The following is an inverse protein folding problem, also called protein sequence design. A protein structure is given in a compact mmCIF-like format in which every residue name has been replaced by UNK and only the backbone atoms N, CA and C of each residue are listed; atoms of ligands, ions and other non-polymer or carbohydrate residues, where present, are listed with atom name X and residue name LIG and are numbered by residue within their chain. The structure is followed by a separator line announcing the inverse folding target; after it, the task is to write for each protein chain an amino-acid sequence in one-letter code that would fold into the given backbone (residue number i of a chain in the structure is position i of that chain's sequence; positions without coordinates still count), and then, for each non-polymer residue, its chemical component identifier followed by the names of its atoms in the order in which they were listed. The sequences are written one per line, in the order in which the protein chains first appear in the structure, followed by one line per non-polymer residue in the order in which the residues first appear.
data_IF_296895074285
#
_entry.id   IF_296895074285
#
_cell.length_a   1.000
_cell.length_b   1.000
_cell.length_c   1.000
_cell.angle_alpha   90.00
_cell.angle_beta   90.00
_cell.angle_gamma   90.00
#
_symmetry.space_group_name_H-M   'P 1'
#
loop_
_entity.id
_entity.type
_entity.pdbx_description
1 polymer ?
#
# COMPACT_ATOMS: atom_id res chain seq x y z
N UNK A 1 -28.41 -22.26 3.47
CA UNK A 1 -28.21 -23.22 2.28
C UNK A 1 -26.47 -22.80 2.65
N UNK A 2 -26.20 -24.45 2.21
CA UNK A 2 -24.75 -24.50 1.98
C UNK A 2 -24.31 -23.23 0.99
N UNK A 3 -24.97 -22.96 0.19
CA UNK A 3 -24.50 -21.59 -0.78
C UNK A 3 -24.49 -20.24 -0.04
N UNK A 4 -25.17 -19.75 1.00
CA UNK A 4 -25.08 -18.75 1.56
C UNK A 4 -24.10 -18.67 2.46
N UNK A 5 -23.43 -19.92 3.24
CA UNK A 5 -22.36 -19.79 3.94
C UNK A 5 -21.22 -20.11 3.67
N UNK A 6 -20.74 -20.59 2.21
CA UNK A 6 -19.76 -20.44 1.02
C UNK A 6 -19.52 -18.48 0.75
N UNK A 7 -20.94 -18.09 0.58
CA UNK A 7 -20.74 -16.43 -0.08
C UNK A 7 -20.21 -15.73 1.73
N UNK A 8 -20.69 -16.33 2.26
CA UNK A 8 -20.16 -15.19 3.79
C UNK A 8 -18.76 -15.86 3.89
N UNK A 9 -18.19 -17.38 3.74
CA UNK A 9 -16.63 -17.56 3.99
C UNK A 9 -16.06 -16.58 3.28
N UNK A 10 -16.47 -16.50 1.40
CA UNK A 10 -15.69 -16.12 0.37
C UNK A 10 -15.27 -14.89 0.96
N UNK A 11 -16.72 -13.82 0.91
CA UNK A 11 -16.65 -12.52 1.77
C UNK A 11 -15.51 -12.01 3.14
N UNK A 12 -15.87 -13.17 3.78
CA UNK A 12 -14.80 -12.85 5.40
C UNK A 12 -13.31 -12.99 4.95
N UNK A 13 -13.07 -13.77 3.81
CA UNK A 13 -11.79 -14.05 3.41
C UNK A 13 -11.30 -12.77 2.36
N UNK A 14 -11.70 -12.45 1.48
CA UNK A 14 -11.48 -11.08 0.86
C UNK A 14 -11.41 -10.11 1.53
N UNK A 15 -12.22 -9.56 2.35
CA UNK A 15 -11.92 -8.40 3.09
C UNK A 15 -10.30 -8.47 4.09
N UNK A 16 -10.43 -10.13 4.65
CA UNK A 16 -8.65 -10.27 5.40
C UNK A 16 -8.06 -9.52 4.53
N UNK A 17 -7.69 -10.44 3.10
CA UNK A 17 -6.98 -10.18 2.54
C UNK A 17 -6.71 -8.60 2.13
N UNK A 18 -8.22 -8.03 1.81
CA UNK A 18 -7.61 -6.56 1.37
C UNK A 18 -7.44 -5.45 2.62
N UNK A 19 -7.39 -5.79 3.89
CA UNK A 19 -6.85 -5.36 5.30
C UNK A 19 -5.37 -5.21 5.24
N UNK A 20 -5.27 -6.43 5.03
CA UNK A 20 -3.57 -7.10 5.39
C UNK A 20 -2.69 -6.58 4.10
N UNK A 21 -3.42 -5.99 2.36
CA UNK A 21 -2.87 -5.67 2.22
C UNK A 21 -2.71 -4.15 1.96
N UNK A 22 -3.84 -3.94 2.43
CA UNK A 22 -3.72 -2.26 2.73
C UNK A 22 -2.82 -1.71 4.03
N UNK A 23 -2.55 -2.62 4.76
CA UNK A 23 -2.19 -2.19 6.21
C UNK A 23 -0.45 -2.17 5.74
N UNK A 24 0.10 -3.43 5.03
CA UNK A 24 1.58 -3.32 4.47
C UNK A 24 1.80 -2.06 3.63
N UNK A 25 0.79 -1.60 2.80
CA UNK A 25 1.77 -0.51 2.07
C UNK A 25 1.37 0.48 2.36
N UNK A 26 0.34 1.18 3.79
CA UNK A 26 0.24 2.06 4.42
C UNK A 26 1.41 2.28 5.06
N UNK A 27 1.73 1.10 5.87
CA UNK A 27 3.51 1.17 6.89
C UNK A 27 4.92 1.59 6.31
N UNK A 28 4.27 1.03 4.74
CA UNK A 28 5.62 1.61 3.86
C UNK A 28 5.63 2.73 3.16
N UNK A 29 4.31 3.74 3.20
CA UNK A 29 3.84 4.88 2.49
C UNK A 29 4.43 5.95 4.19
N UNK A 30 4.08 5.54 5.21
CA UNK A 30 4.17 5.66 6.36
C UNK A 30 6.20 6.38 6.55
N UNK A 31 6.58 5.52 6.27
CA UNK A 31 8.07 4.63 6.34
C UNK A 31 8.94 5.78 4.96
N UNK A 32 8.19 6.10 3.86
CA UNK A 32 8.45 7.03 2.62
C UNK A 32 8.44 8.25 3.27
N UNK A 33 7.17 8.70 3.53
CA UNK A 33 6.80 9.81 4.01
C UNK A 33 7.87 10.13 4.61
N UNK A 34 8.49 9.86 6.48
CA UNK A 34 9.13 10.08 7.16
C UNK A 34 10.69 10.27 6.72
N UNK A 35 11.14 9.44 5.49
CA UNK A 35 12.39 9.44 4.91
C UNK A 35 12.77 10.38 4.00
N UNK A 36 11.37 10.84 3.42
CA UNK A 36 11.26 11.89 2.21
C UNK A 36 11.23 13.43 2.80
N UNK A 37 10.84 13.59 4.10
CA UNK A 37 10.75 14.48 4.86
C UNK A 37 12.08 14.68 5.57
N UNK A 38 13.12 13.40 5.65
CA UNK A 38 14.77 13.56 6.07
C UNK A 38 15.40 14.14 4.51
N UNK A 39 14.72 13.85 3.68
CA UNK A 39 15.26 14.12 2.16
C UNK A 39 16.18 13.35 1.87
N UNK A 40 15.52 11.98 1.55
CA UNK A 40 16.55 10.52 1.63
C UNK A 40 15.59 10.41 0.23
N UNK A 41 16.04 10.34 -1.01
CA UNK A 41 15.45 9.79 -1.74
C UNK A 41 15.20 8.28 -1.91
N UNK A 42 14.60 8.25 -2.78
CA UNK A 42 13.42 6.69 -3.19
C UNK A 42 14.16 5.73 -3.53
N UNK A 43 15.52 5.38 -3.70
CA UNK A 43 16.72 4.62 -3.95
C UNK A 43 16.98 4.12 -2.88
N UNK A 44 17.39 5.22 -2.33
CA UNK A 44 18.21 4.71 -0.86
C UNK A 44 17.12 3.80 0.22
N UNK A 45 15.89 4.67 0.02
CA UNK A 45 14.74 3.86 0.94
C UNK A 45 14.55 2.55 0.27
N UNK A 46 14.27 2.16 -0.82
CA UNK A 46 14.13 0.95 -1.28
C UNK A 46 15.36 -0.14 -1.36
N UNK A 47 16.58 0.61 -1.23
CA UNK A 47 17.70 -0.55 -0.36
C UNK A 47 17.33 -1.27 0.78
N UNK A 48 17.26 0.23 1.75
CA UNK A 48 17.29 0.04 3.19
C UNK A 48 15.82 -0.77 3.50
N UNK A 49 14.64 -0.85 2.80
CA UNK A 49 13.52 -1.79 2.89
C UNK A 49 14.25 -2.99 2.09
N UNK A 50 14.74 -3.29 1.02
CA UNK A 50 14.91 -4.17 0.37
C UNK A 50 13.84 -4.59 -0.55
N UNK A 51 13.51 -3.47 -0.88
CA UNK A 51 12.41 -3.82 -1.79
C UNK A 51 12.55 -3.39 -3.01
N UNK A 52 11.39 -3.50 -3.79
CA UNK A 52 11.36 -3.01 -5.68
C UNK A 52 11.68 -1.39 -5.53
N UNK A 53 12.59 -0.86 -6.42
CA UNK A 53 13.26 1.05 -6.59
C UNK A 53 12.03 1.35 -7.26
N UNK A 54 11.16 0.54 -8.40
CA UNK A 54 9.81 1.32 -8.75
C UNK A 54 8.48 1.18 -8.10
N UNK A 55 8.25 0.36 -7.50
CA UNK A 55 7.31 0.26 -6.24
C UNK A 55 7.73 1.56 -5.13
N UNK A 56 9.22 1.38 -4.82
CA UNK A 56 9.34 2.66 -3.64
C UNK A 56 9.14 4.31 -4.43
N UNK A 57 9.75 4.20 -5.78
CA UNK A 57 9.58 5.01 -6.49
C UNK A 57 8.21 5.66 -6.68
N UNK A 58 7.17 4.65 -7.06
CA UNK A 58 5.68 4.99 -7.14
C UNK A 58 5.08 5.63 -6.11
N UNK A 59 5.67 4.91 -4.95
CA UNK A 59 5.15 5.03 -3.55
C UNK A 59 5.39 6.43 -3.15
N UNK A 60 6.87 7.22 -3.45
CA UNK A 60 7.42 8.30 -3.17
C UNK A 60 6.14 9.55 -3.97
N UNK A 61 6.75 9.39 -5.52
CA UNK A 61 6.05 10.31 -6.24
C UNK A 61 4.23 10.48 -5.34
N UNK A 62 3.83 9.24 -5.79
CA UNK A 62 2.42 9.73 -5.05
C UNK A 62 2.08 10.08 -3.45
N UNK A 63 2.85 10.36 -2.76
CA UNK A 63 3.28 10.73 -1.62
C UNK A 63 3.55 12.52 -2.27
N UNK A 64 4.68 12.64 -3.39
CA UNK A 64 4.81 13.99 -3.44
C UNK A 64 3.39 14.69 -4.02
N UNK A 65 2.98 14.03 -4.79
CA UNK A 65 1.54 14.14 -5.83
C UNK A 65 0.56 15.16 -4.76
N UNK A 66 0.28 14.66 -3.84
CA UNK A 66 -0.24 14.41 -2.68
C UNK A 66 -0.12 14.29 -1.20
N UNK A 67 0.00 15.85 -0.74
CA UNK A 67 1.02 15.29 0.58
C UNK A 67 0.47 15.70 1.81
N UNK A 68 -1.14 16.08 1.48
CA UNK A 68 -2.21 15.54 2.34
C UNK A 68 -3.16 14.75 2.60
N UNK A 69 -2.83 13.29 1.68
CA UNK A 69 -3.53 12.67 1.81
C UNK A 69 -2.67 11.71 3.26
N UNK A 70 -3.54 10.84 3.53
CA UNK A 70 -2.98 9.60 4.67
C UNK A 70 -2.22 8.81 4.27
N UNK A 71 -1.56 8.14 4.54
CA UNK A 71 -0.87 6.76 4.36
C UNK A 71 -1.56 5.57 3.73
N UNK A 72 -2.95 5.44 4.41
CA UNK A 72 -4.30 4.84 4.21
C UNK A 72 -4.59 4.93 2.95
N UNK A 73 -4.78 6.11 2.71
CA UNK A 73 -5.30 6.53 1.54
C UNK A 73 -4.28 6.59 0.32
N UNK A 74 -2.87 6.42 0.58
CA UNK A 74 -2.18 6.05 -0.43
C UNK A 74 -2.03 4.86 -0.68
N UNK A 75 -2.71 3.72 0.57
CA UNK A 75 -2.18 1.88 0.50
C UNK A 75 -3.29 2.11 -0.31
N UNK A 76 -4.62 2.43 -0.36
CA UNK A 76 -5.86 1.95 -1.04
C UNK A 76 -5.42 2.23 -2.60
N UNK A 77 -5.16 3.64 -2.71
CA UNK A 77 -4.49 3.71 -4.45
C UNK A 77 -3.63 2.54 -5.05
N UNK A 78 -2.69 2.26 -4.56
CA UNK A 78 -1.69 1.43 -4.58
C UNK A 78 -1.81 0.04 -4.79
N UNK A 79 -3.32 -0.10 -3.77
CA UNK A 79 -3.74 -1.60 -4.11
C UNK A 79 -4.66 -2.17 -4.72
N UNK A 80 -5.67 -0.56 -5.56
CA UNK A 80 -6.50 -0.58 -6.30
C UNK A 80 -6.04 -0.56 -7.91
N UNK A 81 -4.52 -0.03 -7.91
CA UNK A 81 -4.02 -0.03 -9.33
C UNK A 81 -3.13 -2.06 -9.00
N UNK A 82 -2.73 -2.64 -8.07
CA UNK A 82 -2.44 -3.80 -8.45
C UNK A 82 -3.59 -4.59 -8.46
N UNK A 83 -4.92 -4.61 -8.16
CA UNK A 83 -5.79 -5.46 -7.99
C UNK A 83 -6.39 -5.49 -9.40
N UNK A 84 -6.73 -4.75 -10.22
CA UNK A 84 -7.08 -4.60 -11.62
C UNK A 84 -6.44 -5.66 -12.53
N UNK A 85 -7.27 -6.35 -13.04
CA UNK A 85 -7.07 -7.40 -14.03
C UNK A 85 -6.44 -7.02 -15.70
#
# INVERSE_FOLDING_TARGET
TRLGKMIFEDGVSQGLSQGLSQGYHATIAGIVRRKMQEGIASETIAKFLDLDEGYIRKVYDLLRESPEQSDLETAQKLVKETEQP
#
